data_IF_982522968100
#
_entry.id   IF_982522968100
#
_cell.length_a   1.000
_cell.length_b   1.000
_cell.length_c   1.000
_cell.angle_alpha   90.00
_cell.angle_beta   90.00
_cell.angle_gamma   90.00
#
_symmetry.space_group_name_H-M   'P 1'
#
loop_
_entity.id
_entity.type
_entity.pdbx_description
1 polymer ?
#
# COMPACT_ATOMS: atom_id res chain seq x y z
N UNK A 1 -3.82 21.89 -12.46
CA UNK A 1 -2.60 21.56 -11.88
C UNK A 1 -2.08 22.90 -10.95
N UNK A 2 -1.20 24.15 -12.01
CA UNK A 2 -0.36 24.75 -11.01
C UNK A 2 -1.56 26.21 -10.77
N UNK A 3 -3.00 26.39 -11.52
CA UNK A 3 -4.04 27.18 -11.24
C UNK A 3 -4.88 26.66 -10.09
N UNK A 4 -5.26 25.60 -10.43
CA UNK A 4 -6.04 25.15 -9.68
C UNK A 4 -5.54 24.49 -8.03
N UNK A 5 -4.62 24.27 -8.19
CA UNK A 5 -3.91 23.50 -6.62
C UNK A 5 -2.51 24.29 -6.20
N UNK A 6 -1.52 24.71 -6.77
CA UNK A 6 -0.56 25.47 -6.31
C UNK A 6 -0.51 26.73 -5.85
N UNK A 7 -1.32 27.46 -7.05
CA UNK A 7 -1.94 28.48 -6.44
C UNK A 7 -2.85 28.60 -5.76
N UNK A 8 -3.97 27.67 -5.48
CA UNK A 8 -4.75 28.50 -4.57
C UNK A 8 -4.28 28.94 -2.92
N UNK A 9 -5.35 29.09 -2.37
CA UNK A 9 -5.20 29.82 -1.56
C UNK A 9 -4.94 28.80 -0.12
N UNK A 10 -5.61 27.44 -0.31
CA UNK A 10 -5.48 26.38 1.16
C UNK A 10 -3.91 25.65 0.68
N UNK A 11 -3.15 26.27 -0.44
CA UNK A 11 -2.07 25.43 -0.41
C UNK A 11 -0.67 26.19 0.17
N UNK A 12 -0.51 25.99 0.80
CA UNK A 12 1.25 26.43 1.61
C UNK A 12 2.10 26.20 0.19
N UNK A 13 2.54 27.33 -0.36
CA UNK A 13 3.79 27.34 -1.57
C UNK A 13 5.03 27.02 -1.14
N UNK A 14 4.70 27.42 0.51
CA UNK A 14 6.45 27.14 0.67
C UNK A 14 7.25 25.53 0.98
N UNK A 15 6.07 24.58 0.99
CA UNK A 15 5.91 23.20 0.52
C UNK A 15 6.73 22.49 -0.77
N UNK A 16 7.33 23.39 -1.30
CA UNK A 16 7.74 23.30 -2.50
C UNK A 16 9.59 23.80 -2.79
N UNK A 17 10.00 24.28 -1.28
CA UNK A 17 11.14 24.97 -1.11
C UNK A 17 11.55 23.40 -1.08
N UNK A 18 12.72 23.33 -1.66
CA UNK A 18 13.98 22.15 -1.93
C UNK A 18 13.08 21.04 -2.56
N UNK A 19 11.79 21.08 -3.38
CA UNK A 19 11.43 19.70 -3.88
C UNK A 19 11.97 19.25 -5.08
N UNK A 20 12.03 18.44 -5.55
CA UNK A 20 12.49 18.26 -6.89
C UNK A 20 12.07 16.96 -7.34
N UNK A 21 11.10 16.98 -8.36
CA UNK A 21 10.16 16.24 -8.81
C UNK A 21 10.98 14.85 -9.55
N UNK A 22 12.46 14.78 -10.01
CA UNK A 22 12.80 13.58 -10.13
C UNK A 22 13.78 13.03 -9.57
N UNK A 23 13.91 13.89 -8.16
CA UNK A 23 14.49 13.15 -7.09
C UNK A 23 13.53 12.29 -6.24
N UNK A 24 11.66 12.82 -6.18
CA UNK A 24 11.11 12.47 -5.54
C UNK A 24 10.44 11.06 -6.04
N UNK A 25 10.34 11.47 -7.64
CA UNK A 25 10.14 10.35 -8.57
C UNK A 25 10.91 8.65 -7.82
N UNK A 26 12.15 9.26 -8.50
CA UNK A 26 13.53 7.81 -8.01
C UNK A 26 13.26 7.65 -6.61
N UNK A 27 13.00 8.11 -5.53
CA UNK A 27 12.80 7.62 -4.64
C UNK A 27 11.50 6.92 -4.55
N UNK A 28 10.51 7.21 -4.78
CA UNK A 28 9.16 6.61 -5.04
C UNK A 28 9.29 5.48 -6.06
N UNK A 29 10.13 4.88 -7.36
CA UNK A 29 10.70 3.97 -7.82
C UNK A 29 11.69 2.89 -6.56
N UNK A 30 12.22 3.25 -6.25
CA UNK A 30 12.88 2.73 -5.02
C UNK A 30 12.27 2.43 -4.01
N UNK A 31 11.74 2.68 -3.24
CA UNK A 31 10.66 1.95 -2.78
C UNK A 31 10.12 1.27 -3.11
N UNK A 32 8.93 1.17 -4.24
CA UNK A 32 8.46 -0.10 -4.85
C UNK A 32 9.57 -1.28 -5.35
N UNK A 33 10.97 -1.15 -5.32
CA UNK A 33 11.56 -2.23 -5.62
C UNK A 33 13.28 -1.77 -4.63
N UNK A 34 12.98 -2.08 -3.34
CA UNK A 34 14.09 -1.50 -2.36
C UNK A 34 15.30 -3.14 -2.82
N UNK A 35 16.12 -2.49 -3.02
CA UNK A 35 17.53 -3.47 -3.22
C UNK A 35 17.66 -4.42 -2.42
N UNK A 36 17.01 -4.34 -1.12
CA UNK A 36 17.09 -5.27 0.02
C UNK A 36 15.51 -6.04 0.15
N UNK A 37 14.83 -5.92 -0.70
CA UNK A 37 13.24 -6.15 -1.02
C UNK A 37 12.53 -5.98 0.25
N UNK A 38 12.92 -5.32 1.42
CA UNK A 38 11.64 -4.62 2.39
C UNK A 38 11.33 -3.70 2.23
N UNK A 39 10.02 -3.21 1.44
CA UNK A 39 9.75 -1.98 1.65
C UNK A 39 9.27 -1.42 3.39
N UNK A 40 10.52 -0.52 4.21
CA UNK A 40 10.01 -0.17 5.24
C UNK A 40 9.30 0.74 5.26
N UNK A 41 8.91 1.49 4.41
CA UNK A 41 7.24 2.49 4.36
C UNK A 41 6.21 1.54 4.67
N UNK A 42 5.71 0.48 4.11
CA UNK A 42 4.78 -0.67 4.36
C UNK A 42 4.76 -1.28 6.09
N UNK A 43 6.03 -1.66 5.94
CA UNK A 43 6.34 -1.81 7.34
C UNK A 43 5.76 -1.27 8.62
N UNK A 44 5.99 0.15 8.33
CA UNK A 44 5.89 1.56 9.07
C UNK A 44 4.43 1.65 9.30
N UNK A 45 3.55 1.32 8.17
CA UNK A 45 2.25 1.26 8.06
C UNK A 45 1.07 -0.09 8.82
N UNK A 46 1.52 -0.98 9.78
CA UNK A 46 1.55 -2.31 10.19
C UNK A 46 0.97 -2.96 9.25
N UNK A 47 1.78 -2.79 8.19
CA UNK A 47 1.29 -4.02 6.87
C UNK A 47 2.21 -5.29 7.65
N UNK A 48 2.22 -6.59 6.77
CA UNK A 48 2.56 -7.67 7.01
C UNK A 48 3.02 -8.06 5.53
N UNK A 49 4.33 -8.90 5.28
CA UNK A 49 4.34 -9.63 4.40
C UNK A 49 4.02 -10.66 4.82
N UNK A 50 3.66 -11.50 3.68
CA UNK A 50 3.35 -13.01 4.05
C UNK A 50 3.48 -13.70 2.57
N UNK A 51 3.28 -15.07 2.43
CA UNK A 51 3.31 -15.75 1.27
C UNK A 51 2.27 -16.99 1.70
N UNK A 52 1.27 -16.94 0.24
CA UNK A 52 0.39 -18.05 0.53
C UNK A 52 0.28 -19.28 -0.13
N UNK A 53 0.25 -20.48 0.10
CA UNK A 53 0.06 -21.83 -1.00
C UNK A 53 -1.65 -21.42 -1.28
N UNK A 54 -1.78 -21.77 -2.18
CA UNK A 54 -3.11 -21.89 -2.98
C UNK A 54 -2.80 -22.97 -4.37
N UNK A 55 -4.07 -23.96 -4.35
CA UNK A 55 -3.74 -24.92 -5.55
C UNK A 55 -4.82 -24.65 -6.53
N UNK A 56 -3.92 -24.92 -7.66
CA UNK A 56 -4.19 -24.18 -8.57
C UNK A 56 -4.72 -25.42 -9.96
N UNK A 57 -6.29 -25.45 -10.02
CA UNK A 57 -6.33 -26.48 -11.10
C UNK A 57 -5.50 -26.85 -12.54
N UNK A 58 -5.12 -27.74 -12.23
CA UNK A 58 -4.24 -28.16 -13.98
C UNK A 58 -5.31 -29.10 -14.99
N UNK A 59 -4.80 -28.67 -16.17
CA UNK A 59 -5.28 -29.50 -16.94
C UNK A 59 -4.84 -31.04 -17.16
N UNK A 60 -3.72 -31.09 -16.51
CA UNK A 60 -3.31 -32.68 -16.17
C UNK A 60 -4.20 -33.81 -15.62
N UNK A 61 -3.91 -34.93 -16.12
CA UNK A 61 -4.88 -35.98 -15.76
C UNK A 61 -4.38 -36.62 -14.52
N UNK A 62 -4.41 -36.39 -13.37
CA UNK A 62 -3.52 -37.38 -12.54
C UNK A 62 -4.82 -37.55 -11.75
N UNK A 63 -4.09 -39.13 -11.07
CA UNK A 63 -4.93 -40.01 -10.16
C UNK A 63 -5.27 -39.17 -8.90
N UNK A 64 -4.60 -38.77 -8.68
CA UNK A 64 -4.21 -38.04 -7.13
C UNK A 64 -4.97 -36.15 -7.15
N UNK A 65 -5.97 -36.06 -8.05
CA UNK A 65 -6.32 -35.05 -8.54
C UNK A 65 -5.53 -33.96 -8.94
N UNK A 66 -6.64 -33.24 -10.13
CA UNK A 66 -5.74 -32.36 -10.80
C UNK A 66 -4.93 -30.75 -10.51
N UNK A 67 -4.92 -30.56 -9.28
CA UNK A 67 -4.68 -29.53 -8.90
C UNK A 67 -3.04 -29.58 -8.24
N UNK A 68 -2.36 -28.03 -8.58
CA UNK A 68 -1.12 -28.37 -8.06
C UNK A 68 -0.89 -26.82 -7.42
N UNK A 69 -0.22 -27.41 -5.87
CA UNK A 69 0.63 -26.20 -5.22
C UNK A 69 1.45 -24.81 -5.63
N UNK A 70 0.67 -23.96 -5.76
CA UNK A 70 1.21 -22.78 -5.93
C UNK A 70 1.94 -21.69 -5.01
N UNK A 71 2.71 -21.21 -4.56
CA UNK A 71 3.13 -20.25 -3.57
C UNK A 71 2.82 -19.01 -4.18
N UNK A 72 1.84 -17.99 -3.73
CA UNK A 72 2.02 -16.43 -4.05
C UNK A 72 2.61 -16.17 -2.47
N UNK A 73 3.78 -15.21 -3.15
CA UNK A 73 4.70 -14.56 -2.34
C UNK A 73 4.30 -13.06 -2.62
N UNK A 74 4.98 -12.17 -1.57
CA UNK A 74 4.51 -10.69 -1.63
C UNK A 74 3.37 -10.29 -1.43
N UNK A 75 2.46 -10.90 -0.33
CA UNK A 75 1.75 -10.75 0.03
C UNK A 75 1.47 -9.49 1.19
N UNK A 76 1.12 -8.48 0.90
CA UNK A 76 0.70 -7.52 1.92
C UNK A 76 -0.13 -7.62 2.55
N UNK A 77 -0.59 -7.74 3.69
CA UNK A 77 -2.15 -8.22 4.71
C UNK A 77 -1.97 -7.30 5.72
N UNK A 78 -2.96 -6.54 6.42
CA UNK A 78 -3.07 -5.78 7.71
C UNK A 78 -4.38 -6.56 8.43
N UNK A 79 -4.36 -6.56 9.82
CA UNK A 79 -5.57 -7.13 10.28
C UNK A 79 -6.62 -6.01 10.26
N UNK A 80 -7.70 -6.34 10.11
CA UNK A 80 -9.02 -5.37 9.67
C UNK A 80 -9.29 -4.60 11.08
N UNK A 81 -9.37 -5.35 11.85
CA UNK A 81 -9.44 -4.67 13.31
C UNK A 81 -8.61 -3.54 13.68
N UNK A 82 -7.37 -3.69 13.35
CA UNK A 82 -6.00 -3.01 13.40
C UNK A 82 -6.07 -1.63 12.48
N UNK A 83 -6.39 -1.78 11.16
CA UNK A 83 -7.26 -0.80 10.26
C UNK A 83 -7.73 0.38 10.83
N UNK A 84 -8.89 -0.44 11.02
CA UNK A 84 -10.09 0.15 11.65
C UNK A 84 -9.64 1.38 12.62
N UNK A 85 -9.16 0.50 13.64
CA UNK A 85 -8.53 1.16 14.94
C UNK A 85 -7.63 1.91 14.66
N UNK A 86 -6.83 2.21 13.81
CA UNK A 86 -5.52 3.89 13.40
C UNK A 86 -6.25 4.14 12.85
N UNK A 87 -7.32 4.56 12.09
CA UNK A 87 -8.56 5.37 11.15
C UNK A 87 -9.19 6.13 12.24
N UNK A 88 -9.82 5.29 12.93
CA UNK A 88 -10.89 6.16 14.08
C UNK A 88 -9.65 7.04 15.40
N UNK A 89 -8.42 6.58 15.12
CA UNK A 89 -7.56 6.90 16.38
C UNK A 89 -7.32 8.19 15.90
N UNK A 90 -7.59 8.78 14.76
CA UNK A 90 -6.75 9.96 13.88
C UNK A 90 -7.74 11.14 14.43
N UNK A 91 -7.16 12.27 14.21
CA UNK A 91 -8.30 13.76 14.56
C UNK A 91 -9.32 14.12 13.46
N UNK A 92 -9.47 13.09 12.03
CA UNK A 92 -10.60 13.25 10.98
C UNK A 92 -11.51 12.64 11.24
N UNK A 93 -11.19 11.46 12.43
CA UNK A 93 -12.45 10.86 12.48
C UNK A 93 -13.49 11.05 13.46
N UNK A 94 -13.54 12.21 14.24
CA UNK A 94 -14.14 13.12 14.49
C UNK A 94 -15.11 13.71 13.55
N UNK A 95 -14.94 14.04 12.12
CA UNK A 95 -15.42 14.73 11.39
C UNK A 95 -16.28 13.79 10.39
N UNK A 96 -16.44 12.08 11.21
CA UNK A 96 -17.14 11.52 10.17
C UNK A 96 -18.36 11.01 10.49
N UNK A 97 -19.52 11.15 9.82
CA UNK A 97 -21.02 11.04 9.95
C UNK A 97 -21.04 9.68 9.65
N UNK A 98 -22.08 8.68 10.87
CA UNK A 98 -21.91 7.48 10.86
C UNK A 98 -23.49 7.38 10.51
N UNK A 99 -24.24 8.32 10.38
CA UNK A 99 -25.90 8.66 9.88
C UNK A 99 -26.15 9.36 8.98
N UNK A 100 -26.83 9.20 8.08
CA UNK A 100 -26.92 9.99 7.08
C UNK A 100 -27.58 11.22 6.80
#
# INVERSE_FOLDING_TARGET
LVHEVILSDDFDRSHFTGFNAQTQMRRFDRSENPPDGHNTDVQQGGWQESSVETSVPTREQNPDGNAQTFTVSGLFHRSLTDAIRVVFSGAAAKSFHFSP
#
